data_IF_782778517889
#
_entry.id   IF_782778517889
#
_cell.length_a   1.000
_cell.length_b   1.000
_cell.length_c   1.000
_cell.angle_alpha   90.00
_cell.angle_beta   90.00
_cell.angle_gamma   90.00
#
_symmetry.space_group_name_H-M   'P 1'
#
loop_
_entity.id
_entity.type
_entity.pdbx_description
1 polymer ?
#
# COMPACT_ATOMS: atom_id res chain seq x y z
N UNK A 1 5.62 0.46 9.97
CA UNK A 1 5.89 1.98 9.27
C UNK A 1 4.87 1.70 8.15
N UNK A 2 5.28 0.61 7.36
CA UNK A 2 4.37 0.08 5.74
C UNK A 2 3.21 -0.76 5.96
N UNK A 3 2.86 -1.73 7.77
CA UNK A 3 1.50 -2.21 7.66
C UNK A 3 0.62 -1.17 8.06
N UNK A 4 1.05 -0.12 8.68
CA UNK A 4 -0.05 0.91 9.23
C UNK A 4 -0.48 1.77 7.71
N UNK A 5 0.07 1.83 6.62
CA UNK A 5 -0.25 2.26 5.55
C UNK A 5 -1.18 1.79 4.88
N UNK A 6 -0.85 0.55 4.92
CA UNK A 6 -1.66 -1.00 4.92
C UNK A 6 -2.83 -1.20 4.90
N UNK A 7 -2.77 -0.98 6.40
CA UNK A 7 -4.08 -0.89 7.49
C UNK A 7 -5.17 0.85 6.90
N UNK A 8 -4.37 1.65 7.03
CA UNK A 8 -5.15 2.67 6.62
C UNK A 8 -5.57 2.38 4.86
N UNK A 9 -5.42 1.67 3.82
CA UNK A 9 -5.73 1.31 2.68
C UNK A 9 -6.95 0.39 2.62
N UNK A 10 -6.95 -0.31 3.95
CA UNK A 10 -7.93 -1.35 3.96
C UNK A 10 -9.52 -0.56 4.86
N UNK A 11 -8.50 0.23 5.88
CA UNK A 11 -9.82 1.01 6.87
C UNK A 11 -10.66 2.16 5.76
N UNK A 12 -9.98 2.73 5.01
CA UNK A 12 -10.68 3.70 4.11
C UNK A 12 -12.11 3.10 3.11
N UNK A 13 -12.85 3.87 3.13
CA UNK A 13 -13.98 3.50 2.14
C UNK A 13 -13.98 4.31 1.29
N UNK A 14 -13.18 4.45 0.40
CA UNK A 14 -12.78 5.18 -0.92
C UNK A 14 -11.95 3.78 -0.97
N UNK A 15 -11.95 3.63 -2.79
CA UNK A 15 -11.26 2.83 -3.27
C UNK A 15 -9.75 3.14 -3.40
N UNK A 16 -8.71 2.55 -3.37
CA UNK A 16 -7.21 2.85 -3.32
C UNK A 16 -6.30 2.08 -4.47
N UNK A 17 -6.64 2.90 -5.71
CA UNK A 17 -5.81 2.42 -6.81
C UNK A 17 -4.34 2.43 -6.35
N UNK A 18 -3.38 1.44 -6.70
CA UNK A 18 -2.05 1.70 -7.00
C UNK A 18 -1.55 1.39 -8.11
N UNK A 19 -0.57 2.38 -8.55
CA UNK A 19 0.18 2.27 -9.97
C UNK A 19 1.78 2.13 -9.55
N UNK A 20 2.21 1.37 -9.73
CA UNK A 20 4.20 1.37 -9.58
C UNK A 20 4.33 1.91 -10.79
N UNK A 21 5.77 2.75 -10.67
CA UNK A 21 6.63 3.37 -11.51
C UNK A 21 7.75 3.20 -11.44
N UNK A 22 8.56 2.57 -12.10
CA UNK A 22 9.95 2.10 -11.97
C UNK A 22 10.10 0.99 -11.45
N UNK A 23 10.10 1.09 -9.89
CA UNK A 23 10.49 -0.39 -8.75
C UNK A 23 9.41 -0.27 -7.69
N UNK A 24 9.02 -1.44 -7.81
CA UNK A 24 7.94 -1.84 -6.30
C UNK A 24 8.27 -3.07 -5.41
N UNK A 25 9.89 -2.87 -4.85
CA UNK A 25 10.79 -4.00 -4.48
C UNK A 25 10.04 -4.25 -2.50
N UNK A 26 10.12 -4.98 -2.16
CA UNK A 26 9.87 -5.50 -0.35
C UNK A 26 8.36 -4.71 0.09
N UNK A 27 8.47 -4.16 0.92
CA UNK A 27 7.35 -3.53 1.43
C UNK A 27 6.60 -2.72 0.73
N UNK A 28 7.01 -2.01 -0.61
CA UNK A 28 6.24 -1.44 -1.44
C UNK A 28 5.25 -2.20 -2.43
N UNK A 29 5.94 -3.36 -2.75
CA UNK A 29 5.33 -4.26 -3.19
C UNK A 29 4.03 -5.03 -2.87
N UNK A 30 3.74 -5.00 -1.37
CA UNK A 30 2.77 -5.40 -0.28
C UNK A 30 1.63 -3.99 -0.57
N UNK A 31 2.43 -2.58 -0.61
CA UNK A 31 1.39 -1.62 -0.55
C UNK A 31 0.68 -1.97 -2.12
N UNK A 32 1.75 -1.96 -3.14
CA UNK A 32 1.17 -2.02 -4.68
C UNK A 32 0.24 -3.17 -4.69
N UNK A 33 0.35 -4.66 -4.33
CA UNK A 33 -0.63 -5.54 -3.82
C UNK A 33 -1.95 -5.52 -3.05
N UNK A 34 -2.05 -4.39 -1.89
CA UNK A 34 -2.75 -4.11 -1.26
C UNK A 34 -3.58 -3.35 -1.93
N UNK A 35 -3.67 -2.88 -2.75
CA UNK A 35 -4.82 -1.61 -3.48
C UNK A 35 -5.76 -2.59 -4.08
N UNK A 36 -7.55 -1.77 -4.35
CA UNK A 36 -8.11 -2.56 -4.50
C UNK A 36 -8.11 -3.29 -5.61
N UNK A 37 -9.16 -4.61 -5.41
CA UNK A 37 -8.97 -5.49 -6.81
C UNK A 37 -9.48 -4.63 -7.75
N UNK A 38 -8.73 -5.20 -9.23
CA UNK A 38 -8.99 -4.66 -10.57
C UNK A 38 -8.72 -3.18 -10.43
N UNK A 39 -7.81 -2.54 -9.55
CA UNK A 39 -7.22 -0.69 -9.99
C UNK A 39 -5.56 -0.96 -9.09
N UNK A 40 -5.17 -2.06 -9.00
CA UNK A 40 -3.77 -2.31 -8.90
C UNK A 40 -2.83 -2.50 -10.16
N UNK A 41 -1.85 -1.55 -10.44
CA UNK A 41 -1.75 -1.29 -12.00
C UNK A 41 -0.17 -1.33 -11.89
N UNK A 42 0.56 -0.88 -12.68
CA UNK A 42 2.26 -0.62 -13.56
C UNK A 42 2.37 -0.40 -14.82
N UNK A 43 3.65 0.29 -14.89
CA UNK A 43 4.01 0.89 -16.12
C UNK A 43 4.96 -0.59 -16.74
N UNK A 44 4.93 -0.78 -17.79
CA UNK A 44 5.74 -1.33 -18.54
C UNK A 44 7.16 -2.05 -18.13
N UNK A 45 8.00 -0.75 -17.99
CA UNK A 45 9.35 -1.91 -17.75
C UNK A 45 9.09 -1.45 -16.01
N UNK A 46 8.16 -1.45 -15.09
CA UNK A 46 8.40 -1.22 -14.07
C UNK A 46 8.82 -2.89 -13.34
N UNK A 47 10.02 -2.86 -12.38
CA UNK A 47 9.93 -3.95 -11.93
C UNK A 47 9.11 -4.07 -10.22
N UNK A 48 8.69 -5.37 -10.12
CA UNK A 48 8.33 -6.02 -8.99
C UNK A 48 9.30 -6.47 -8.23
N UNK A 49 9.36 -6.58 -6.64
CA UNK A 49 10.14 -7.41 -6.30
C UNK A 49 9.53 -7.71 -4.81
N UNK A 50 9.49 -9.23 -4.19
CA UNK A 50 9.02 -9.66 -3.00
C UNK A 50 10.51 -10.16 -2.79
N UNK A 51 10.41 -10.06 -1.29
CA UNK A 51 11.25 -11.23 -0.26
C UNK A 51 10.56 -11.21 0.51
N UNK A 52 11.26 -12.05 2.05
CA UNK A 52 10.91 -12.43 2.84
C UNK A 52 11.41 -11.14 4.32
N UNK A 53 10.68 -10.11 5.41
CA UNK A 53 11.09 -9.43 5.96
C UNK A 53 12.08 -9.45 6.42
N UNK A 54 13.02 -8.79 6.52
CA UNK A 54 14.96 -8.29 6.91
C UNK A 54 14.49 -8.16 8.65
N UNK A 55 15.48 -8.59 9.29
CA UNK A 55 15.39 -8.49 10.77
C UNK A 55 17.05 -8.60 11.33
N UNK A 56 17.82 -8.02 12.41
CA UNK A 56 18.58 -8.98 13.25
C UNK A 56 18.44 -9.38 14.84
N UNK A 57 18.55 -9.91 15.20
CA UNK A 57 18.98 -10.18 16.79
C UNK A 57 19.74 -9.89 17.38
N UNK A 58 20.34 -9.47 18.65
CA UNK A 58 21.40 -9.48 19.39
C UNK A 58 21.33 -8.94 20.90
N UNK A 59 22.10 -8.72 21.97
CA UNK A 59 21.95 -9.39 23.45
C UNK A 59 21.57 -10.24 23.76
N UNK A 60 21.02 -10.54 25.24
CA UNK A 60 21.14 -11.84 26.00
C UNK A 60 20.26 -12.90 25.03
N UNK A 61 20.77 -14.01 25.68
CA UNK A 61 20.07 -15.15 25.11
C UNK A 61 18.59 -15.05 24.84
N UNK A 62 17.74 -14.36 25.64
CA UNK A 62 16.16 -14.40 25.90
C UNK A 62 16.11 -13.24 24.71
N UNK A 63 16.90 -11.69 25.16
CA UNK A 63 16.44 -10.69 23.91
C UNK A 63 16.66 -11.34 22.55
N UNK A 64 17.61 -12.35 22.24
CA UNK A 64 17.75 -13.01 20.96
C UNK A 64 16.58 -14.15 20.53
N UNK A 65 16.33 -14.68 21.48
CA UNK A 65 15.08 -15.58 21.55
C UNK A 65 13.96 -14.44 21.08
N UNK A 66 13.18 -13.45 21.93
CA UNK A 66 12.55 -12.68 21.58
C UNK A 66 12.13 -12.37 20.46
N UNK A 67 13.25 -11.45 19.96
CA UNK A 67 13.65 -10.63 18.37
C UNK A 67 13.48 -11.56 17.74
N UNK A 68 13.82 -12.74 17.34
CA UNK A 68 13.78 -13.81 16.91
C UNK A 68 12.32 -14.62 16.40
N UNK A 69 11.67 -14.45 17.69
CA UNK A 69 9.91 -14.72 17.60
C UNK A 69 9.24 -13.66 16.64
N UNK A 70 9.81 -12.29 16.89
CA UNK A 70 9.04 -11.40 16.65
C UNK A 70 9.40 -11.45 14.94
N UNK A 71 10.29 -11.43 14.45
CA UNK A 71 11.01 -11.45 12.85
C UNK A 71 9.55 -12.68 12.35
N UNK A 72 9.83 -13.90 13.06
CA UNK A 72 8.59 -15.27 12.60
C UNK A 72 7.58 -14.79 12.32
N UNK A 73 7.06 -13.82 13.64
CA UNK A 73 5.59 -13.68 13.61
C UNK A 73 5.55 -12.48 12.63
N UNK A 74 6.10 -11.63 12.00
CA UNK A 74 6.31 -10.38 11.24
C UNK A 74 6.17 -11.57 9.69
N UNK A 75 7.10 -12.12 9.25
CA UNK A 75 7.21 -13.16 8.38
C UNK A 75 6.15 -13.63 8.10
N UNK A 76 5.14 -14.46 8.67
CA UNK A 76 3.82 -14.83 8.62
C UNK A 76 2.90 -14.12 8.26
N UNK A 77 2.68 -12.82 9.30
CA UNK A 77 1.55 -11.98 8.67
C UNK A 77 2.08 -11.54 7.40
N UNK A 78 2.96 -11.08 7.05
CA UNK A 78 3.64 -10.39 5.22
C UNK A 78 3.01 -11.36 4.24
N UNK A 79 3.17 -12.95 4.82
CA UNK A 79 2.75 -14.09 3.91
C UNK A 79 1.63 -14.50 3.66
N UNK A 80 0.80 -14.15 4.94
CA UNK A 80 -1.14 -14.00 4.50
C UNK A 80 -1.38 -13.13 4.23
N UNK A 81 -1.07 -11.94 4.20
CA UNK A 81 -1.78 -10.58 3.22
C UNK A 81 -0.78 -10.68 1.97
N UNK A 82 0.75 -11.47 1.44
CA UNK A 82 0.32 -11.73 -0.13
C UNK A 82 0.01 -12.35 -0.45
N UNK A 83 -0.45 -14.20 0.23
CA UNK A 83 -1.41 -14.85 -0.30
C UNK A 83 -2.84 -14.26 -0.33
N UNK A 84 -3.14 -13.35 0.65
CA UNK A 84 -5.11 -12.87 0.21
C UNK A 84 -4.90 -12.04 -0.37
N UNK A 85 -3.94 -11.22 -1.07
CA UNK A 85 -4.27 -10.54 -2.22
C UNK A 85 -3.57 -11.12 -3.99
N UNK A 86 -2.58 -12.11 -3.57
CA UNK A 86 -2.19 -12.66 -4.39
C UNK A 86 -3.68 -14.05 -5.13
N UNK A 87 -4.37 -14.30 -3.83
CA UNK A 87 -4.68 -15.75 -4.31
C UNK A 87 -4.08 -16.97 -4.45
N UNK A 88 -2.90 -16.89 -4.32
CA UNK A 88 -2.05 -17.90 -3.85
C UNK A 88 -2.11 -18.70 -2.38
N UNK A 89 -1.63 -20.09 -2.14
CA UNK A 89 -1.40 -20.42 -0.89
C UNK A 89 -0.50 -19.91 0.02
N UNK A 90 -0.63 -19.69 1.36
CA UNK A 90 0.38 -19.65 2.11
C UNK A 90 1.87 -20.36 1.93
N UNK A 91 1.68 -21.51 1.63
CA UNK A 91 2.84 -22.22 1.48
C UNK A 91 3.83 -21.68 0.25
N UNK A 92 3.26 -21.65 -0.92
CA UNK A 92 3.59 -21.29 -1.94
C UNK A 92 4.13 -20.04 -1.88
N UNK A 93 3.91 -19.04 -1.16
CA UNK A 93 4.07 -17.39 -0.64
C UNK A 93 5.29 -17.93 -0.12
N UNK A 94 4.98 -18.55 0.61
CA UNK A 94 6.35 -18.72 1.99
C UNK A 94 7.53 -18.61 1.31
N UNK A 95 7.42 -20.01 0.11
CA UNK A 95 8.82 -20.52 -0.57
C UNK A 95 9.36 -19.40 -1.47
N UNK A 96 8.28 -19.03 -2.61
CA UNK A 96 8.14 -17.61 -3.22
C UNK A 96 9.45 -16.43 -2.85
N UNK A 97 9.06 -16.01 -1.39
CA UNK A 97 9.52 -14.78 -0.78
C UNK A 97 10.61 -15.15 -0.43
N UNK A 98 11.43 -16.79 -0.05
CA UNK A 98 12.56 -16.74 1.09
C UNK A 98 13.49 -16.73 0.12
N UNK A 99 14.05 -16.28 -0.85
CA UNK A 99 14.66 -14.85 -1.35
C UNK A 99 14.10 -13.87 -2.34
N UNK A 100 14.72 -12.91 -2.86
CA UNK A 100 14.71 -12.13 -3.75
C UNK A 100 13.92 -12.52 -4.98
N UNK A 101 12.65 -12.45 -5.06
CA UNK A 101 11.97 -12.76 -5.82
C UNK A 101 11.55 -11.82 -6.95
N UNK A 102 12.33 -11.29 -8.29
CA UNK A 102 11.37 -10.05 -9.09
C UNK A 102 11.07 -10.69 -10.37
N UNK A 103 9.83 -9.92 -10.63
CA UNK A 103 9.03 -9.80 -11.75
C UNK A 103 9.01 -9.00 -12.26
N UNK A 104 8.55 -9.24 -14.01
CA UNK A 104 7.86 -8.13 -14.93
C UNK A 104 6.90 -7.84 -14.59
N UNK A 105 6.13 -6.43 -14.93
CA UNK A 105 4.96 -6.48 -14.57
C UNK A 105 3.91 -7.80 -15.00
N UNK A 106 3.79 -8.68 -16.16
CA UNK A 106 3.34 -9.20 -16.53
C UNK A 106 3.19 -10.68 -15.95
N UNK A 107 4.37 -11.04 -15.42
CA UNK A 107 4.95 -11.52 -14.27
C UNK A 107 4.00 -11.46 -12.86
N UNK A 108 3.86 -10.74 -12.71
CA UNK A 108 3.23 -9.86 -11.26
C UNK A 108 1.82 -9.77 -12.05
N UNK A 109 1.46 -9.47 -12.63
CA UNK A 109 -0.19 -9.90 -13.20
C UNK A 109 -0.59 -11.16 -13.13
N UNK A 110 0.55 -11.91 -13.75
CA UNK A 110 0.19 -14.00 -13.44
C UNK A 110 0.27 -14.35 -12.18
N UNK A 111 0.72 -13.49 -11.18
CA UNK A 111 1.21 -13.79 -9.83
C UNK A 111 0.14 -12.91 -9.15
N UNK A 112 -0.53 -12.61 -9.65
CA UNK A 112 -1.44 -11.71 -8.95
C UNK A 112 -1.13 -10.52 -8.07
N UNK A 113 -0.20 -9.92 -8.25
CA UNK A 113 -0.05 -8.75 -7.56
C UNK A 113 -0.29 -7.10 -7.81
N UNK A 114 -0.39 -7.19 -9.18
CA UNK A 114 -1.45 -6.47 -9.89
C UNK A 114 -2.40 -7.23 -11.20
N UNK A 115 -3.22 -6.67 -11.36
CA UNK A 115 -4.53 -6.32 -12.31
C UNK A 115 -4.25 -6.10 -13.74
N UNK A 116 -3.22 -4.97 -14.14
CA UNK A 116 -3.05 -4.95 -15.36
C UNK A 116 -1.55 -3.97 -15.02
N UNK A 117 -1.27 -3.85 -16.62
CA UNK A 117 0.13 -3.36 -17.14
C UNK A 117 -0.70 -2.18 -17.58
N UNK A 118 -0.25 -1.11 -17.71
CA UNK A 118 -0.78 0.49 -18.24
C UNK A 118 0.21 1.34 -19.03
N UNK A 119 0.16 1.91 -20.14
CA UNK A 119 1.43 2.47 -20.84
C UNK A 119 0.89 4.07 -21.14
N UNK A 120 1.04 4.75 -22.20
CA UNK A 120 0.60 6.25 -23.06
C UNK A 120 -0.56 6.01 -23.86
N UNK A 121 -1.05 5.20 -24.48
CA UNK A 121 -2.54 4.54 -24.58
C UNK A 121 -3.47 4.34 -23.60
N UNK A 122 -3.03 3.69 -22.70
CA UNK A 122 -4.06 3.23 -21.36
C UNK A 122 -4.25 4.52 -20.15
N UNK A 123 -4.09 5.26 -20.58
CA UNK A 123 -4.17 6.90 -19.63
C UNK A 123 -5.58 6.79 -19.28
N UNK A 124 -5.44 6.01 -17.53
CA UNK A 124 -6.75 6.12 -16.99
C UNK A 124 -7.25 7.33 -16.74
N UNK A 125 -8.27 7.67 -17.47
CA UNK A 125 -9.08 8.49 -17.41
C UNK A 125 -9.47 9.16 -16.26
N UNK A 126 -8.82 10.59 -15.65
CA UNK A 126 -9.32 11.43 -14.60
C UNK A 126 -10.54 11.30 -14.69
N UNK A 127 -10.92 10.81 -13.98
CA UNK A 127 -12.86 10.48 -13.15
C UNK A 127 -12.71 11.97 -12.86
N UNK A 128 -13.99 13.09 -12.83
CA UNK A 128 -13.62 14.16 -11.95
C UNK A 128 -13.82 13.53 -10.46
N UNK A 129 -13.45 14.55 -9.74
CA UNK A 129 -13.53 13.97 -8.35
C UNK A 129 -14.32 14.30 -7.89
N UNK A 130 -15.15 12.97 -7.08
CA UNK A 130 -16.52 12.59 -6.80
C UNK A 130 -16.94 14.03 -5.95
N UNK A 131 -18.38 14.50 -5.92
CA UNK A 131 -18.53 15.49 -5.25
C UNK A 131 -18.57 15.82 -3.77
N UNK A 132 -18.51 14.34 -3.28
CA UNK A 132 -18.17 13.55 -1.65
C UNK A 132 -16.67 13.93 -1.63
N UNK A 133 -15.60 13.80 -1.97
CA UNK A 133 -14.53 14.25 -1.73
C UNK A 133 -13.90 15.57 -2.89
N UNK A 134 -14.54 16.58 -3.40
CA UNK A 134 -14.17 17.64 -3.25
C UNK A 134 -14.39 18.63 -2.21
N UNK A 135 -12.93 19.44 -1.88
CA UNK A 135 -13.05 20.11 -0.84
C UNK A 135 -14.18 21.60 -0.77
N UNK A 136 -14.65 21.56 -0.18
CA UNK A 136 -15.50 22.81 0.81
C UNK A 136 -14.70 23.46 0.48
N UNK A 137 -13.16 23.87 0.78
CA UNK A 137 -12.76 24.62 0.75
C UNK A 137 -12.00 25.15 -0.48
N UNK A 138 -12.54 26.10 -0.98
CA UNK A 138 -11.99 26.75 -2.20
C UNK A 138 -10.92 27.46 -1.89
N UNK A 139 -9.63 27.71 -2.20
CA UNK A 139 -8.06 28.05 -2.02
C UNK A 139 -8.04 29.50 -2.58
N UNK A 140 -8.88 30.00 -3.38
CA UNK A 140 -8.99 31.70 -4.07
C UNK A 140 -9.76 32.19 -2.35
N UNK A 141 -10.96 31.45 -2.23
CA UNK A 141 -11.61 32.04 -0.74
C UNK A 141 -10.30 32.37 0.31
N UNK A 142 -10.24 31.26 0.72
CA UNK A 142 -8.76 31.13 1.42
C UNK A 142 -7.81 32.05 1.63
N UNK A 143 -7.22 32.47 0.16
CA UNK A 143 -5.85 33.67 0.32
C UNK A 143 -6.64 34.94 0.45
N UNK A 144 -7.96 34.87 0.11
CA UNK A 144 -8.90 36.64 0.36
C UNK A 144 -8.99 36.46 2.16
N UNK A 145 -9.08 35.53 3.02
CA UNK A 145 -9.18 35.83 4.09
C UNK A 145 -8.44 34.24 5.12
N UNK A 146 -7.62 34.57 4.96
CA UNK A 146 -6.45 33.08 5.79
C UNK A 146 -7.26 33.18 7.00
N UNK A 147 -7.03 34.09 7.87
CA UNK A 147 -7.62 34.19 9.36
C UNK A 147 -9.19 33.50 9.65
N UNK A 148 -9.59 33.61 8.61
CA UNK A 148 -11.01 33.06 9.24
C UNK A 148 -10.81 31.91 8.84
N UNK A 149 -10.59 30.91 8.44
CA UNK A 149 -10.28 29.46 7.94
C UNK A 149 -8.78 28.69 9.11
N UNK A 150 -7.78 29.48 9.53
CA UNK A 150 -7.31 29.49 10.81
C UNK A 150 -7.59 29.22 12.19
N UNK A 151 -8.91 29.85 12.23
CA UNK A 151 -9.48 29.94 13.53
C UNK A 151 -11.40 30.18 13.34
N UNK A 152 -11.52 28.82 12.78
CA UNK A 152 -12.77 28.81 12.19
C UNK A 152 -13.57 29.09 13.72
N UNK A 153 -15.11 29.97 13.76
CA UNK A 153 -15.59 29.99 14.97
C UNK A 153 -16.56 28.43 14.83
N UNK A 154 -15.91 27.84 15.62
CA UNK A 154 -17.13 26.22 15.90
C UNK A 154 -17.58 26.73 17.18
N UNK A 155 -19.36 26.71 16.86
CA UNK A 155 -20.18 26.97 17.79
C UNK A 155 -20.15 25.78 18.58
N UNK A 156 -20.29 25.97 20.21
CA UNK A 156 -19.78 25.48 21.51
C UNK A 156 -20.92 23.79 21.54
N UNK A 157 -21.96 23.61 20.66
CA UNK A 157 -22.54 22.54 20.25
C UNK A 157 -21.83 21.87 19.12
N UNK A 158 -21.14 21.75 18.26
CA UNK A 158 -20.44 21.21 18.09
C UNK A 158 -18.88 20.47 18.77
N UNK A 159 -18.73 20.66 19.82
CA UNK A 159 -17.41 20.10 20.50
C UNK A 159 -17.81 19.25 21.26
N UNK A 160 -18.96 18.85 21.11
CA UNK A 160 -19.55 17.19 22.17
C UNK A 160 -19.59 15.91 21.18
#
# INVERSE_FOLDING_TARGET
ATMAIYDVMQLVRADVSTIALGIAASTSSIILGGGTKGKRLAMPNTRIMMHQPLGGASGQAIDVEIQAREIMHNKKNVTRIIAGFTGRSFEQVEKDIDRDRYMSPIEAVEYGIIDGVIDKDAIIPLEPVPERVRSKLDYEEIMKDPQKFLRPDIPDDEIY
#
